data_IF_276347920603
#
_entry.id   IF_276347920603
#
_cell.length_a   1.000
_cell.length_b   1.000
_cell.length_c   1.000
_cell.angle_alpha   90.00
_cell.angle_beta   90.00
_cell.angle_gamma   90.00
#
_symmetry.space_group_name_H-M   'P 1'
#
loop_
_entity.id
_entity.type
_entity.pdbx_description
1 polymer ?
#
# COMPACT_ATOMS: atom_id res chain seq x y z
N UNK A 1 -1.96 -3.34 -15.94
CA UNK A 1 -1.53 -1.90 -16.19
C UNK A 1 -2.36 -1.19 -15.39
N UNK A 2 -3.56 -1.64 -14.92
CA UNK A 2 -4.34 -0.93 -13.79
C UNK A 2 -4.61 -1.08 -12.44
N UNK A 3 -3.49 -0.02 -11.75
CA UNK A 3 -3.00 0.01 -10.55
C UNK A 3 -3.78 1.44 -10.21
N UNK A 4 -3.97 0.72 -8.99
CA UNK A 4 -4.94 1.98 -8.45
C UNK A 4 -4.27 2.71 -7.91
N UNK A 5 -4.40 4.27 -9.03
CA UNK A 5 -3.18 5.56 -8.48
C UNK A 5 -4.91 6.59 -8.80
N UNK A 6 -4.53 7.54 -7.76
CA UNK A 6 -5.33 8.53 -7.15
C UNK A 6 -6.97 8.12 -7.09
N UNK A 7 -6.98 6.74 -6.28
CA UNK A 7 -8.27 6.40 -6.26
C UNK A 7 -8.15 7.08 -4.37
N UNK A 8 -9.29 7.34 -3.89
CA UNK A 8 -9.47 8.18 -2.43
C UNK A 8 -9.65 6.56 -1.55
N UNK A 9 -9.35 6.49 -0.76
CA UNK A 9 -8.94 4.92 -0.15
C UNK A 9 -10.40 4.77 0.63
N UNK A 10 -10.93 5.80 1.42
CA UNK A 10 -12.13 6.08 2.13
C UNK A 10 -13.17 5.72 1.33
N UNK A 11 -13.54 6.02 -0.17
CA UNK A 11 -14.31 5.82 -1.03
C UNK A 11 -14.69 4.52 -1.36
N UNK A 12 -13.48 3.84 -1.73
CA UNK A 12 -12.76 2.69 -2.11
C UNK A 12 -13.50 1.55 -0.94
N UNK A 13 -13.40 2.41 0.40
CA UNK A 13 -13.89 1.04 1.35
C UNK A 13 -14.97 1.47 1.72
N UNK A 14 -15.67 2.40 1.33
CA UNK A 14 -17.60 2.22 1.54
C UNK A 14 -18.17 1.24 0.59
N UNK A 15 -17.88 1.23 -0.64
CA UNK A 15 -17.71 0.35 -1.70
C UNK A 15 -17.48 -1.34 -1.00
N UNK A 16 -16.72 -1.36 -0.08
CA UNK A 16 -16.82 -2.68 0.39
C UNK A 16 -15.90 -2.86 1.40
N UNK A 17 -16.73 -2.40 2.45
CA UNK A 17 -16.86 -2.30 4.15
C UNK A 17 -15.44 -3.18 5.08
N UNK A 18 -16.17 -4.10 4.58
CA UNK A 18 -15.62 -6.02 5.04
C UNK A 18 -14.46 -6.45 4.21
N UNK A 19 -14.69 -6.27 2.94
CA UNK A 19 -13.22 -7.03 2.69
C UNK A 19 -11.93 -5.83 2.36
N UNK A 20 -11.90 -4.30 2.76
CA UNK A 20 -10.79 -3.93 3.11
C UNK A 20 -10.22 -3.91 4.73
N UNK A 21 -8.90 -3.24 4.99
CA UNK A 21 -8.70 -2.96 5.96
C UNK A 21 -8.57 -1.45 6.33
N UNK A 22 -9.00 -0.62 7.64
CA UNK A 22 -9.32 0.65 8.22
C UNK A 22 -7.86 1.40 8.43
N UNK A 23 -7.68 2.37 7.74
CA UNK A 23 -6.25 3.04 7.41
C UNK A 23 -6.40 3.46 9.13
N UNK A 24 -5.30 3.46 9.72
CA UNK A 24 -4.84 3.58 11.31
C UNK A 24 -3.88 5.49 10.79
N UNK A 25 -4.15 6.08 11.69
CA UNK A 25 -3.42 7.30 11.63
C UNK A 25 -3.04 7.49 12.86
N UNK A 26 -0.91 7.69 12.72
CA UNK A 26 -0.47 8.20 13.57
C UNK A 26 0.35 9.08 13.45
N UNK A 27 1.18 10.08 14.67
CA UNK A 27 1.85 11.14 14.01
C UNK A 27 1.59 12.11 13.10
N UNK A 28 0.29 11.99 12.63
CA UNK A 28 0.02 13.16 11.65
C UNK A 28 -0.45 12.46 10.27
N UNK A 29 0.42 10.90 10.16
CA UNK A 29 0.44 10.11 8.48
C UNK A 29 -0.44 8.97 9.04
N UNK A 30 -1.21 8.88 7.86
CA UNK A 30 -2.08 7.95 7.95
C UNK A 30 -1.85 6.33 6.92
N UNK A 31 -1.71 5.84 7.28
CA UNK A 31 -1.01 4.28 6.43
C UNK A 31 -2.17 3.01 6.56
N UNK A 32 -2.28 2.46 5.33
CA UNK A 32 -3.31 0.61 5.63
C UNK A 32 -2.08 -0.55 5.89
N UNK A 33 -2.54 -1.29 7.18
CA UNK A 33 -1.81 -2.23 7.37
C UNK A 33 -0.02 -1.94 7.38
N UNK A 34 0.51 -2.84 6.81
CA UNK A 34 2.42 -1.79 6.79
C UNK A 34 1.50 -0.48 7.08
N UNK A 35 3.25 -0.07 8.05
CA UNK A 35 3.34 1.39 8.16
C UNK A 35 4.05 2.23 6.84
N UNK A 36 4.53 1.42 6.05
CA UNK A 36 4.95 2.07 5.15
C UNK A 36 4.11 2.30 3.87
N UNK A 37 2.88 1.88 3.89
CA UNK A 37 1.81 1.64 2.88
C UNK A 37 1.13 3.11 3.57
N UNK A 38 1.95 3.96 3.13
CA UNK A 38 0.68 5.65 3.41
C UNK A 38 -0.18 5.98 2.48
N UNK A 39 -1.39 6.72 2.84
CA UNK A 39 -2.35 7.14 2.06
C UNK A 39 -1.66 8.63 1.63
N UNK A 40 -1.78 9.58 0.82
CA UNK A 40 -1.44 10.83 0.65
C UNK A 40 -2.40 11.65 0.16
N UNK A 41 -3.14 12.34 1.40
CA UNK A 41 -4.44 13.18 1.54
C UNK A 41 -5.34 12.11 1.84
N UNK A 42 -5.12 11.24 2.10
CA UNK A 42 -6.46 9.89 1.49
C UNK A 42 -6.04 8.88 0.46
N UNK A 43 -5.16 9.27 -0.58
CA UNK A 43 -5.23 8.55 -1.63
C UNK A 43 -4.64 7.55 -2.09
N UNK A 44 -4.91 6.32 -2.61
CA UNK A 44 -3.46 5.45 -2.86
C UNK A 44 -2.89 5.98 -3.89
N UNK A 45 -1.63 6.14 -3.83
CA UNK A 45 -0.85 6.92 -4.59
C UNK A 45 0.49 5.86 -4.76
N UNK A 46 1.09 6.06 -6.55
CA UNK A 46 2.41 5.06 -6.52
C UNK A 46 3.35 4.79 -5.17
N UNK A 47 3.50 6.31 -4.54
CA UNK A 47 4.32 5.85 -3.25
C UNK A 47 3.69 5.02 -1.97
N UNK A 48 2.51 4.93 -2.31
CA UNK A 48 1.46 4.26 -1.17
C UNK A 48 2.43 2.76 -1.30
N UNK A 49 2.63 2.08 -2.89
CA UNK A 49 2.95 0.78 -3.07
C UNK A 49 4.60 0.77 -3.05
N UNK A 50 5.00 1.66 -3.55
CA UNK A 50 6.67 1.83 -4.17
C UNK A 50 7.54 2.84 -3.62
N UNK A 51 8.64 2.87 -2.62
CA UNK A 51 9.73 3.19 -2.94
C UNK A 51 10.79 3.31 -3.69
N UNK A 52 10.91 4.34 -4.83
CA UNK A 52 12.06 4.79 -5.74
C UNK A 52 13.29 4.65 -5.06
N UNK A 53 13.60 4.86 -3.74
CA UNK A 53 15.08 5.06 -3.12
C UNK A 53 15.19 3.34 -2.25
N UNK A 54 14.15 2.77 -2.58
CA UNK A 54 14.51 1.41 -2.09
C UNK A 54 15.56 0.63 -3.14
N UNK A 55 16.80 0.80 -2.74
CA UNK A 55 17.79 -0.12 -3.81
C UNK A 55 17.80 -1.49 -3.58
N UNK A 56 17.13 -2.13 -2.20
CA UNK A 56 16.88 -3.53 -2.56
C UNK A 56 18.50 -4.18 -1.56
N UNK A 57 17.93 -4.71 -0.59
CA UNK A 57 19.72 -5.45 -0.19
C UNK A 57 20.03 -6.52 -1.46
N UNK A 58 21.15 -6.40 -1.47
CA UNK A 58 21.65 -6.79 -2.58
C UNK A 58 21.65 -8.46 -2.46
N UNK A 59 20.62 -9.15 -3.05
CA UNK A 59 20.52 -10.71 -3.64
C UNK A 59 19.33 -11.22 -2.95
N UNK A 60 18.22 -10.26 -1.94
CA UNK A 60 17.26 -10.90 -1.41
C UNK A 60 15.68 -10.19 -2.31
N UNK A 61 16.17 -9.98 -3.63
CA UNK A 61 14.59 -9.44 -4.52
C UNK A 61 13.62 -8.34 -4.87
N UNK A 62 14.03 -7.53 -3.81
CA UNK A 62 12.99 -6.24 -3.73
C UNK A 62 13.61 -5.08 -4.80
N UNK A 63 14.45 -5.54 -6.04
CA UNK A 63 15.47 -4.60 -6.43
C UNK A 63 14.30 -4.12 -7.77
N UNK A 64 12.88 -4.63 -8.21
CA UNK A 64 12.33 -4.28 -8.88
C UNK A 64 10.60 -4.86 -8.98
N UNK A 65 9.57 -3.66 -8.74
CA UNK A 65 9.48 -2.95 -9.08
C UNK A 65 9.70 -1.79 -7.70
N UNK A 66 10.81 -1.86 -6.45
CA UNK A 66 10.82 -1.38 -5.50
C UNK A 66 9.67 -1.23 -4.52
N UNK A 67 9.20 -2.08 -4.44
CA UNK A 67 7.96 -2.02 -3.60
C UNK A 67 8.26 -2.31 -1.95
N UNK A 68 7.58 -1.29 -1.38
CA UNK A 68 7.73 -1.59 0.25
C UNK A 68 7.48 -2.82 0.79
N UNK A 69 6.82 -3.80 0.29
CA UNK A 69 6.62 -4.79 0.99
C UNK A 69 6.85 -6.07 0.15
N UNK A 70 7.08 -7.19 0.38
CA UNK A 70 7.07 -8.33 -0.68
C UNK A 70 5.63 -8.49 -0.93
N UNK A 71 5.08 -8.69 -2.46
CA UNK A 71 4.15 -9.12 -3.15
C UNK A 71 3.76 -10.47 -3.23
N UNK A 72 5.21 -11.70 -2.93
CA UNK A 72 4.88 -12.88 -2.89
C UNK A 72 3.69 -13.61 -2.04
N UNK A 73 2.51 -13.73 -2.44
CA UNK A 73 1.47 -14.27 -2.08
C UNK A 73 0.17 -13.50 -2.12
N UNK A 74 0.60 -12.41 -2.95
CA UNK A 74 -0.27 -11.03 -2.31
C UNK A 74 -0.01 -10.50 -1.20
N UNK A 75 0.96 -10.83 -0.96
CA UNK A 75 0.86 -10.36 1.08
C UNK A 75 0.83 -8.57 0.93
N UNK A 76 1.50 -7.82 -0.29
CA UNK A 76 1.64 -6.48 -0.79
C UNK A 76 0.08 -5.94 -0.39
N UNK A 77 -1.02 -6.48 -1.19
CA UNK A 77 -2.62 -6.35 -1.55
C UNK A 77 -3.37 -7.02 -0.25
N UNK A 78 -2.69 -7.66 0.52
CA UNK A 78 -3.47 -8.04 1.95
C UNK A 78 -3.23 -7.06 2.76
N UNK A 79 -2.31 -6.15 2.72
CA UNK A 79 -2.20 -4.95 3.45
C UNK A 79 -3.42 -4.31 3.61
N UNK A 80 -3.88 -3.98 2.30
CA UNK A 80 -5.40 -3.16 2.27
C UNK A 80 -6.77 -4.05 2.18
N UNK A 81 -6.60 -5.33 1.29
CA UNK A 81 -7.60 -6.39 1.36
C UNK A 81 -7.96 -7.43 2.00
N UNK A 82 -9.11 -7.76 2.68
CA UNK A 82 -9.28 -8.78 3.46
C UNK A 82 -9.91 -10.13 2.24
N UNK A 83 -9.52 -11.41 2.32
CA UNK A 83 -9.93 -12.08 1.80
C UNK A 83 -11.49 -12.58 2.26
#
# INVERSE_FOLDING_TARGET
NDHPISVLYTDARFQDETGMVQPTTSGGVTYVGDPNLKLFSGYVECTTCHDPHNQGEAGTGYKYPFLWVDNAGSALCLNCHIK
#
